data_IF_498163509671
#
_entry.id   IF_498163509671
#
_cell.length_a   1.000
_cell.length_b   1.000
_cell.length_c   1.000
_cell.angle_alpha   90.00
_cell.angle_beta   90.00
_cell.angle_gamma   90.00
#
_symmetry.space_group_name_H-M   'P 1'
#
loop_
_entity.id
_entity.type
_entity.pdbx_description
1 polymer ?
#
# COMPACT_ATOMS: atom_id res chain seq x y z
N UNK A 1 12.02 11.61 -3.68
CA UNK A 1 11.08 11.36 -2.78
C UNK A 1 11.13 9.69 -2.10
N UNK A 2 10.56 9.20 -0.87
CA UNK A 2 10.99 8.68 -0.50
C UNK A 2 9.77 7.17 -0.85
N UNK A 3 10.29 6.18 -1.36
CA UNK A 3 9.23 5.10 -1.84
C UNK A 3 8.49 4.33 -1.16
N UNK A 4 7.32 4.49 -1.28
CA UNK A 4 6.03 3.94 -0.12
C UNK A 4 5.64 2.66 -0.86
N UNK A 5 5.59 1.69 -0.67
CA UNK A 5 4.70 0.79 -1.35
C UNK A 5 3.28 0.39 -0.65
N UNK A 6 2.17 0.32 -1.05
CA UNK A 6 0.84 0.35 -0.79
C UNK A 6 0.32 -1.15 -1.03
N UNK A 7 -0.14 -1.87 -0.32
CA UNK A 7 -1.04 -3.28 -0.71
C UNK A 7 -1.96 -2.98 -0.44
N UNK A 8 -2.25 -2.59 -1.89
CA UNK A 8 -4.17 -2.13 -2.12
C UNK A 8 -5.30 -3.15 -1.99
N UNK A 9 -5.11 -4.34 -2.29
CA UNK A 9 -5.69 -5.55 -2.00
C UNK A 9 -6.27 -5.17 -0.63
N UNK A 10 -5.07 -4.86 0.50
CA UNK A 10 -5.23 -5.43 1.93
C UNK A 10 -6.37 -3.36 2.38
N UNK A 11 -5.25 -2.58 2.05
CA UNK A 11 -6.18 -1.02 2.18
C UNK A 11 -7.58 -1.14 2.00
N UNK A 12 -7.69 -2.07 0.67
CA UNK A 12 -9.63 -1.54 -0.06
C UNK A 12 -10.46 -2.15 1.07
N UNK A 13 -9.85 -2.66 1.80
CA UNK A 13 -10.81 -2.98 3.05
C UNK A 13 -10.80 -2.14 4.30
N UNK A 14 -10.38 -1.10 4.01
CA UNK A 14 -9.92 -0.63 5.90
C UNK A 14 -11.13 0.54 6.74
N UNK A 15 -12.05 0.68 5.51
CA UNK A 15 -13.07 0.92 6.20
C UNK A 15 -14.61 0.43 6.99
N UNK A 16 -14.75 -0.67 6.26
CA UNK A 16 -16.00 -1.27 6.90
C UNK A 16 -15.56 -2.62 7.26
N UNK A 17 -14.54 -3.69 6.43
CA UNK A 17 -14.30 -4.59 5.90
C UNK A 17 -15.04 -5.14 4.37
N UNK A 18 -15.46 -3.87 3.89
CA UNK A 18 -15.84 -4.35 2.32
C UNK A 18 -15.17 -3.59 1.14
N UNK A 19 -15.01 -3.87 0.41
CA UNK A 19 -13.65 -3.92 -0.77
C UNK A 19 -14.14 -2.73 -1.45
N UNK A 20 -13.87 -1.66 -1.05
CA UNK A 20 -13.59 -0.19 -1.62
C UNK A 20 -12.31 0.64 -2.07
N UNK A 21 -12.37 1.49 -3.54
CA UNK A 21 -11.23 2.08 -3.91
C UNK A 21 -10.89 3.06 -3.16
N UNK A 22 -11.73 3.86 -2.79
CA UNK A 22 -12.13 5.11 -1.62
C UNK A 22 -10.53 5.32 -0.78
N UNK A 23 -10.83 3.96 0.23
CA UNK A 23 -9.49 4.08 0.99
C UNK A 23 -8.22 3.73 0.42
N UNK A 24 -8.06 3.03 -0.16
CA UNK A 24 -6.76 3.16 -1.24
C UNK A 24 -6.83 4.90 -1.75
N UNK A 25 -7.20 5.31 -2.24
CA UNK A 25 -7.40 6.83 -3.10
C UNK A 25 -7.01 7.75 -1.42
N UNK A 26 -7.59 7.74 -0.16
CA UNK A 26 -6.84 8.15 0.60
C UNK A 26 -5.59 8.07 0.97
N UNK A 27 -4.77 6.84 1.53
CA UNK A 27 -3.97 6.61 1.85
C UNK A 27 -3.12 7.13 0.76
N UNK A 28 -3.06 6.91 -0.96
CA UNK A 28 -2.10 7.48 -1.71
C UNK A 28 -2.41 9.55 -1.68
N UNK A 29 -3.67 9.78 -1.51
CA UNK A 29 -3.45 11.58 -1.59
C UNK A 29 -2.71 11.90 -0.10
N UNK A 30 -2.74 10.65 1.51
CA UNK A 30 -1.89 11.67 2.02
C UNK A 30 -0.53 11.08 2.30
N UNK A 31 -0.41 10.14 1.54
CA UNK A 31 1.30 9.77 1.37
C UNK A 31 1.63 11.02 0.58
N UNK A 32 0.82 11.18 -0.91
CA UNK A 32 1.80 12.18 -1.83
C UNK A 32 1.68 13.59 -1.32
N UNK A 33 0.47 14.12 -0.50
CA UNK A 33 0.93 15.22 -0.01
C UNK A 33 2.08 15.19 1.00
N UNK A 34 2.09 13.95 1.63
CA UNK A 34 3.54 14.50 2.18
C UNK A 34 5.32 14.16 1.49
N UNK A 35 5.15 14.47 0.53
CA UNK A 35 5.89 14.02 -0.71
C UNK A 35 6.68 12.75 -0.88
N UNK A 36 5.61 11.45 -0.53
CA UNK A 36 5.92 10.31 -0.86
C UNK A 36 5.62 10.04 -2.15
N UNK A 37 6.58 9.44 -2.85
CA UNK A 37 6.20 8.38 -4.38
C UNK A 37 5.33 6.94 -3.90
N UNK A 38 4.21 6.88 -3.82
CA UNK A 38 3.14 6.03 -3.95
C UNK A 38 3.34 4.69 -5.13
N UNK A 39 3.96 3.65 -4.38
CA UNK A 39 3.78 2.33 -5.71
C UNK A 39 2.76 1.20 -5.03
N UNK A 40 2.04 1.10 -5.89
CA UNK A 40 0.49 0.61 -5.25
C UNK A 40 0.38 -1.29 -5.93
N UNK A 41 0.15 -2.29 -5.48
CA UNK A 41 0.17 -3.30 -5.66
C UNK A 41 -1.26 -3.97 -5.48
N UNK A 42 -2.01 -4.80 -6.76
CA UNK A 42 -2.93 -5.28 -6.23
C UNK A 42 -3.29 -6.81 -6.51
N UNK A 43 -4.01 -7.79 -5.94
CA UNK A 43 -4.31 -9.02 -6.27
C UNK A 43 -5.14 -9.00 -8.00
N UNK A 44 -4.84 -9.71 -8.96
CA UNK A 44 -5.84 -10.22 -10.14
C UNK A 44 -6.72 -9.86 -10.12
N UNK A 45 -7.81 -9.81 -8.74
CA UNK A 45 -8.99 -10.31 -8.71
C UNK A 45 -9.73 -9.06 -7.99
N UNK A 46 -8.94 -7.77 -7.79
CA UNK A 46 -9.12 -6.67 -6.92
C UNK A 46 -10.21 -5.40 -7.76
N UNK A 47 -9.89 -5.74 -8.90
CA UNK A 47 -11.05 -4.76 -9.84
C UNK A 47 -12.61 -5.11 -10.24
N UNK A 48 -12.22 -6.22 -9.95
CA UNK A 48 -13.64 -6.85 -9.78
C UNK A 48 -14.58 -6.77 -8.53
N UNK A 49 -13.67 -6.78 -6.80
CA UNK A 49 -14.47 -6.71 -6.11
C UNK A 49 -15.25 -5.12 -5.86
N UNK A 50 -14.62 -4.54 -6.07
CA UNK A 50 -15.56 -3.00 -6.11
C UNK A 50 -16.05 -2.15 -7.54
N UNK A 51 -15.71 -2.66 -8.55
CA UNK A 51 -16.84 -2.25 -9.70
C UNK A 51 -17.29 -3.61 -10.69
N UNK A 52 -17.45 -4.77 -10.26
CA UNK A 52 -18.00 -5.61 -10.94
C UNK A 52 -17.16 -6.13 -12.16
N UNK A 53 -16.57 -5.67 -12.53
CA UNK A 53 -15.41 -6.03 -13.82
C UNK A 53 -13.86 -5.99 -13.77
N UNK A 54 -13.20 -6.95 -14.61
CA UNK A 54 -11.62 -6.70 -14.53
C UNK A 54 -11.21 -5.13 -14.71
N UNK A 55 -10.27 -4.75 -13.80
CA UNK A 55 -9.37 -3.52 -14.04
C UNK A 55 -7.96 -4.07 -14.00
N UNK A 56 -7.11 -3.60 -15.16
CA UNK A 56 -6.07 -3.76 -14.72
C UNK A 56 -5.18 -2.74 -14.17
N UNK A 57 -3.49 -2.70 -14.30
CA UNK A 57 -2.68 -1.49 -13.87
C UNK A 57 -3.13 -0.36 -14.19
N UNK A 58 -3.71 -0.01 -15.50
CA UNK A 58 -3.86 1.63 -16.18
C UNK A 58 -5.10 2.08 -15.98
N UNK A 59 -6.18 1.27 -15.93
CA UNK A 59 -7.48 2.13 -15.11
C UNK A 59 -7.32 2.18 -13.69
N UNK A 60 -7.40 1.17 -12.86
CA UNK A 60 -6.22 1.68 -11.66
C UNK A 60 -5.47 2.76 -11.34
N UNK A 61 -4.30 2.58 -12.22
CA UNK A 61 -3.72 4.27 -12.05
C UNK A 61 -4.41 5.42 -12.32
N UNK A 62 -5.25 5.52 -12.70
CA UNK A 62 -6.42 6.56 -13.08
C UNK A 62 -7.20 6.59 -11.81
N UNK A 63 -8.16 5.85 -11.66
CA UNK A 63 -8.55 5.79 -10.33
C UNK A 63 -8.34 6.37 -9.10
N UNK A 64 -6.38 6.01 -9.19
CA UNK A 64 -6.06 6.74 -7.81
C UNK A 64 -5.37 7.61 -8.35
N UNK A 65 -5.35 8.35 -8.90
CA UNK A 65 -4.48 9.47 -9.35
C UNK A 65 -2.83 9.27 -10.16
N UNK A 66 -2.60 8.46 -10.13
CA UNK A 66 -0.61 8.17 -10.29
C UNK A 66 -0.37 7.89 -11.37
N UNK A 67 0.72 8.19 -11.67
CA UNK A 67 1.92 8.10 -12.93
C UNK A 67 0.99 6.94 -13.12
N UNK A 68 1.74 6.99 -14.67
CA UNK A 68 1.95 5.77 -15.26
C UNK A 68 3.03 4.70 -14.73
N UNK A 69 2.62 3.58 -14.20
CA UNK A 69 3.66 2.49 -13.72
C UNK A 69 3.91 2.21 -12.33
N UNK A 70 3.23 2.96 -11.37
CA UNK A 70 2.59 3.07 -9.74
C UNK A 70 1.85 2.39 -9.68
N UNK A 71 1.71 1.84 -10.32
CA UNK A 71 0.07 0.42 -9.92
C UNK A 71 0.88 -1.03 -10.75
N UNK A 72 0.42 -1.95 -10.21
CA UNK A 72 0.81 -2.99 -10.16
C UNK A 72 -0.55 -4.21 -9.73
N UNK A 73 -1.22 -4.46 -10.84
CA UNK A 73 -2.35 -5.55 -10.70
C UNK A 73 -1.38 -7.11 -11.22
N UNK A 74 -1.00 -7.70 -10.41
CA UNK A 74 -0.38 -9.16 -10.92
C UNK A 74 -1.17 -9.88 -11.35
N UNK A 75 -0.31 -10.85 -12.38
CA UNK A 75 -0.95 -11.87 -13.18
C UNK A 75 -2.03 -12.72 -12.56
N UNK A 76 -3.11 -13.29 -13.16
CA UNK A 76 -3.53 -14.15 -12.57
C UNK A 76 -3.31 -15.56 -12.19
N UNK A 77 -4.01 -15.90 -11.44
CA UNK A 77 -2.83 -17.10 -10.22
C UNK A 77 -1.71 -16.55 -8.86
N UNK A 78 -1.36 -15.56 -9.12
CA UNK A 78 -0.27 -14.70 -8.45
C UNK A 78 -0.60 -14.36 -7.27
N UNK A 79 -0.29 -14.27 -5.95
CA UNK A 79 -0.89 -13.02 -5.07
C UNK A 79 0.22 -11.94 -5.34
N UNK A 80 -0.32 -10.90 -4.67
CA UNK A 80 0.19 -9.82 -4.51
C UNK A 80 1.82 -9.71 -3.64
N UNK A 81 1.56 -10.42 -2.62
CA UNK A 81 2.22 -10.20 -1.36
C UNK A 81 3.93 -10.45 -1.71
N UNK A 82 4.06 -11.38 -3.01
CA UNK A 82 5.97 -11.45 -3.25
C UNK A 82 6.32 -10.22 -4.18
N UNK A 83 5.45 -9.87 -4.88
CA UNK A 83 5.75 -8.79 -5.66
C UNK A 83 5.86 -7.45 -4.70
N UNK A 84 4.76 -7.08 -4.05
CA UNK A 84 4.99 -6.24 -2.72
C UNK A 84 6.42 -6.57 -1.83
N UNK A 85 6.81 -7.67 -1.40
CA UNK A 85 7.95 -7.76 -0.62
C UNK A 85 8.83 -7.35 -1.46
N UNK A 86 9.25 -7.75 -3.01
CA UNK A 86 10.43 -7.48 -3.61
C UNK A 86 10.43 -5.78 -3.63
N UNK A 87 9.36 -5.19 -4.34
CA UNK A 87 9.21 -3.90 -4.84
C UNK A 87 10.36 -3.12 -3.70
N UNK A 88 9.67 -3.75 -2.06
CA UNK A 88 10.05 -2.55 -0.67
C UNK A 88 11.20 -3.55 -0.65
N UNK A 89 11.71 -3.92 -0.30
CA UNK A 89 13.24 -4.64 -0.45
C UNK A 89 13.89 -4.26 -1.72
N UNK A 90 13.87 -3.55 -2.59
CA UNK A 90 14.51 -3.05 -3.52
C UNK A 90 14.90 -1.40 -3.61
N UNK A 91 13.60 -1.09 -3.29
CA UNK A 91 13.54 0.34 -2.99
C UNK A 91 13.56 1.05 -1.56
N UNK A 92 14.33 -0.06 -0.60
CA UNK A 92 14.37 0.00 1.14
C UNK A 92 12.38 0.85 1.67
N UNK A 93 11.50 0.79 0.91
CA UNK A 93 10.48 1.18 1.28
C UNK A 93 9.96 1.14 2.66
N UNK A 94 8.66 1.59 3.10
CA UNK A 94 7.98 1.01 4.09
C UNK A 94 7.01 0.11 3.17
N UNK A 95 5.99 -0.66 3.61
CA UNK A 95 4.80 -1.12 3.63
C UNK A 95 3.62 -0.58 4.43
N UNK A 96 2.58 0.11 3.64
CA UNK A 96 1.12 0.03 4.04
C UNK A 96 0.37 -1.06 4.13
N UNK A 97 0.15 -1.70 4.96
CA UNK A 97 -0.53 -3.22 5.04
C UNK A 97 -1.11 -3.31 6.35
N UNK A 98 -2.40 -3.99 6.89
CA UNK A 98 -2.61 -4.56 7.85
C UNK A 98 -2.03 -6.30 7.81
N UNK A 99 -1.99 -6.64 6.87
CA UNK A 99 -0.86 -8.18 6.78
C UNK A 99 0.31 -8.41 7.45
N UNK A 100 0.80 -9.15 8.16
CA UNK A 100 2.09 -9.13 8.55
C UNK A 100 2.80 -10.13 7.71
N UNK A 101 2.52 -10.81 6.85
CA UNK A 101 2.92 -11.70 5.23
C UNK A 101 4.07 -12.64 6.36
N UNK A 102 3.19 -13.40 7.32
CA UNK A 102 3.78 -14.40 8.24
C UNK A 102 4.32 -15.71 7.12
N UNK A 103 4.18 -16.05 6.29
CA UNK A 103 4.19 -16.80 5.38
C UNK A 103 5.61 -16.05 4.43
N UNK A 104 5.79 -15.64 4.42
CA UNK A 104 7.03 -14.71 3.23
C UNK A 104 8.55 -14.23 4.50
N UNK A 105 8.20 -14.05 5.68
CA UNK A 105 8.92 -13.48 6.96
C UNK A 105 10.33 -14.21 6.33
N UNK A 106 10.74 -15.54 6.04
CA UNK A 106 11.40 -16.95 6.22
C UNK A 106 12.40 -16.15 4.40
N UNK A 107 11.49 -16.13 3.54
CA UNK A 107 12.28 -15.45 2.66
C UNK A 107 12.42 -13.35 2.32
N UNK A 108 12.02 -13.06 2.99
CA UNK A 108 11.68 -11.43 3.42
C UNK A 108 11.79 -11.03 4.50
N UNK A 109 13.14 -11.17 5.33
CA UNK A 109 13.21 -10.95 7.20
C UNK A 109 12.62 -9.82 7.37
N UNK A 110 12.71 -8.96 6.41
CA UNK A 110 12.91 -7.42 7.24
C UNK A 110 11.19 -7.34 7.08
N UNK A 111 10.26 -8.03 6.66
CA UNK A 111 8.85 -7.52 6.75
C UNK A 111 8.77 -8.11 8.09
N UNK A 112 9.43 -8.38 9.22
CA UNK A 112 9.54 -8.81 10.62
C UNK A 112 10.39 -7.25 11.54
N UNK A 113 10.63 -6.58 10.81
CA UNK A 113 11.59 -5.26 11.19
C UNK A 113 10.25 -4.30 11.78
N UNK A 114 10.73 -4.26 13.06
CA UNK A 114 10.03 -2.83 13.53
C UNK A 114 9.83 -1.36 12.24
N UNK A 115 8.56 -1.27 11.89
CA UNK A 115 8.48 0.25 11.49
C UNK A 115 8.66 -0.32 9.83
N UNK A 116 8.79 -1.37 9.37
CA UNK A 116 8.27 -1.89 8.03
C UNK A 116 7.23 -1.89 7.49
N UNK A 117 6.70 -2.08 8.41
CA UNK A 117 4.85 -2.61 8.05
C UNK A 117 3.85 -1.63 9.00
N UNK A 118 3.48 -0.29 8.07
CA UNK A 118 2.57 0.28 9.03
C UNK A 118 1.10 -0.02 8.75
N UNK A 119 0.92 0.02 9.74
CA UNK A 119 -1.01 -0.27 10.15
C UNK A 119 -1.93 0.76 9.62
N UNK A 120 -3.11 0.72 9.74
CA UNK A 120 -3.78 1.98 9.25
C UNK A 120 -4.98 1.08 9.91
N UNK A 121 -5.94 2.09 9.87
CA UNK A 121 -7.57 1.99 9.93
C UNK A 121 -8.09 3.06 9.67
N UNK A 122 -9.84 3.36 9.36
CA UNK A 122 -10.48 4.39 9.44
C UNK A 122 -11.42 4.50 10.70
N UNK A 123 -11.48 5.80 11.54
CA UNK A 123 -11.85 5.72 12.55
C UNK A 123 -12.44 7.13 12.37
N UNK A 124 -14.53 6.83 13.35
CA UNK A 124 -14.85 8.17 12.55
C UNK A 124 -15.24 8.92 10.58
N UNK A 125 -15.02 7.86 9.97
CA UNK A 125 -14.50 8.49 8.21
C UNK A 125 -13.59 9.03 8.10
N UNK A 126 -12.15 8.78 8.94
CA UNK A 126 -11.20 9.44 9.09
C UNK A 126 -10.18 8.21 9.18
N UNK A 127 -9.05 8.38 7.80
CA UNK A 127 -8.09 7.55 7.99
C UNK A 127 -7.09 8.03 9.03
N UNK A 128 -6.60 7.07 10.10
CA UNK A 128 -5.50 6.98 10.75
C UNK A 128 -4.14 6.06 10.53
N UNK A 129 -3.24 6.58 10.90
CA UNK A 129 -1.98 5.59 10.79
C UNK A 129 -0.91 6.30 10.81
N UNK A 130 0.11 5.90 11.62
CA UNK A 130 1.68 6.42 11.99
C UNK A 130 2.39 6.36 11.11
N UNK A 131 3.35 7.29 10.20
CA UNK A 131 3.80 7.18 10.02
C UNK A 131 5.24 7.03 10.53
N UNK A 132 6.11 5.90 10.09
CA UNK A 132 7.74 6.35 11.34
C UNK A 132 8.35 7.65 10.79
N UNK A 133 8.09 8.58 12.04
CA UNK A 133 9.08 10.07 11.24
C UNK A 133 10.26 9.82 11.36
N UNK A 134 10.79 9.83 9.81
CA UNK A 134 11.99 9.46 10.15
C UNK A 134 12.36 10.88 10.42
N UNK A 135 13.40 11.27 11.27
CA UNK A 135 13.72 12.61 12.20
C UNK A 135 13.85 13.50 11.58
N UNK A 136 13.27 14.65 12.12
CA UNK A 136 13.63 15.94 11.96
C UNK A 136 14.60 16.38 13.17
N UNK A 137 15.52 16.51 13.29
CA UNK A 137 16.55 16.76 13.93
C UNK A 137 16.68 16.84 15.80
N UNK A 138 17.72 16.48 16.39
CA UNK A 138 18.05 16.51 17.70
C UNK A 138 18.52 18.00 17.97
N UNK A 139 17.82 19.13 17.40
CA UNK A 139 18.41 20.27 17.95
C UNK A 139 17.26 21.00 18.21
N UNK A 140 16.24 20.96 19.25
CA UNK A 140 14.89 22.34 19.54
C UNK A 140 14.93 22.13 20.94
N UNK A 141 15.55 22.79 21.77
CA UNK A 141 15.63 22.95 23.15
C UNK A 141 16.22 22.92 24.02
#
# INVERSE_FOLDING_TARGET
PKAVVIDGSNVMYWFDGTPRIEPVQDVVHHLSRLGFAPEVFFDANAGYLFTGQYLGSKPLGRLLNLPTGSVTVVPKGDAADPYILHAAQDTDAIIITNDNYRDWVSQFPFASEPGRLIKGTFQEGELCFDLPITGTNPNAG
#
